data_IF_197571947593
#
_entry.id   IF_197571947593
#
_cell.length_a   1.000
_cell.length_b   1.000
_cell.length_c   1.000
_cell.angle_alpha   90.00
_cell.angle_beta   90.00
_cell.angle_gamma   90.00
#
_symmetry.space_group_name_H-M   'P 1'
#
loop_
_entity.id
_entity.type
_entity.pdbx_description
1 polymer ?
#
# COMPACT_ATOMS: atom_id res chain seq x y z
N UNK A 1 9.79 -29.34 -21.71
CA UNK A 1 10.58 -29.09 -20.36
C UNK A 1 11.51 -27.59 -20.27
N UNK A 2 11.42 -26.18 -19.29
CA UNK A 2 12.38 -25.27 -19.71
C UNK A 2 13.25 -26.02 -19.06
N UNK A 3 14.97 -25.29 -19.96
CA UNK A 3 16.04 -25.42 -18.81
C UNK A 3 16.14 -24.61 -17.76
N UNK A 4 16.83 -25.17 -16.03
CA UNK A 4 16.71 -24.89 -15.20
C UNK A 4 17.42 -23.41 -15.59
N UNK A 5 18.39 -22.70 -15.75
CA UNK A 5 19.13 -21.83 -16.14
C UNK A 5 18.26 -20.61 -16.41
N UNK A 6 17.26 -20.65 -17.47
CA UNK A 6 16.28 -20.30 -18.34
C UNK A 6 15.02 -19.84 -17.71
N UNK A 7 14.51 -20.72 -16.48
CA UNK A 7 13.41 -20.96 -15.43
C UNK A 7 13.80 -19.58 -14.80
N UNK A 8 15.10 -19.90 -13.99
CA UNK A 8 15.78 -18.86 -12.98
C UNK A 8 15.77 -17.50 -13.79
N UNK A 9 16.14 -17.14 -14.94
CA UNK A 9 16.19 -15.74 -15.58
C UNK A 9 14.77 -15.47 -15.92
N UNK A 10 13.76 -16.55 -16.47
CA UNK A 10 12.69 -15.65 -16.41
C UNK A 10 11.56 -15.50 -14.61
N UNK A 11 12.00 -16.24 -14.04
CA UNK A 11 11.12 -15.85 -12.76
C UNK A 11 11.85 -14.38 -12.02
N UNK A 12 13.35 -14.33 -12.06
CA UNK A 12 14.03 -12.96 -11.79
C UNK A 12 13.23 -11.77 -12.91
N UNK A 13 12.90 -12.54 -14.04
CA UNK A 13 12.45 -11.00 -15.08
C UNK A 13 11.19 -11.01 -14.56
N UNK A 14 10.27 -11.97 -14.07
CA UNK A 14 8.96 -11.84 -13.98
C UNK A 14 8.66 -10.95 -12.03
N UNK A 15 9.93 -11.24 -11.36
CA UNK A 15 9.46 -10.63 -10.00
C UNK A 15 10.05 -9.71 -10.26
N UNK A 16 10.79 -9.18 -10.97
CA UNK A 16 11.58 -7.40 -11.27
C UNK A 16 10.00 -7.04 -12.05
N UNK A 17 9.17 -7.58 -12.87
CA UNK A 17 8.38 -6.82 -13.37
C UNK A 17 7.42 -6.56 -12.23
N UNK A 18 7.25 -7.48 -11.75
CA UNK A 18 6.13 -7.17 -10.02
C UNK A 18 6.54 -6.40 -9.09
N UNK A 19 7.88 -5.98 -9.28
CA UNK A 19 8.31 -5.10 -8.58
C UNK A 19 7.93 -3.52 -8.97
N UNK A 20 8.15 -3.31 -10.58
CA UNK A 20 8.09 -2.48 -11.20
C UNK A 20 6.33 -2.20 -11.26
N UNK A 21 5.49 -3.04 -11.09
CA UNK A 21 4.06 -2.68 -11.03
C UNK A 21 3.72 -2.34 -9.66
N UNK A 22 4.30 -3.03 -8.72
CA UNK A 22 4.26 -2.05 -7.33
C UNK A 22 4.49 -0.82 -7.59
N UNK A 23 5.77 0.08 -8.14
CA UNK A 23 6.21 1.41 -8.05
C UNK A 23 5.13 2.13 -9.00
N UNK A 24 4.42 1.43 -9.79
CA UNK A 24 3.72 1.95 -10.60
C UNK A 24 1.73 1.57 -10.17
N UNK A 25 1.47 1.40 -8.82
CA UNK A 25 0.22 1.23 -8.13
C UNK A 25 -0.70 2.35 -8.27
N UNK A 26 0.33 3.86 -8.15
CA UNK A 26 -0.74 5.49 -8.27
C UNK A 26 -0.95 5.32 -9.36
N UNK A 27 -0.49 5.10 -10.68
CA UNK A 27 -1.34 5.03 -11.68
C UNK A 27 -2.84 4.21 -12.04
N UNK A 28 -2.45 3.11 -11.36
CA UNK A 28 -3.99 2.28 -11.23
C UNK A 28 -4.87 2.44 -10.45
N UNK A 29 -4.57 3.84 -9.34
CA UNK A 29 -5.24 4.15 -8.08
C UNK A 29 -5.56 2.80 -7.26
N UNK A 30 -4.03 1.85 -7.00
CA UNK A 30 -3.89 0.89 -6.04
C UNK A 30 -3.05 0.89 -5.33
N UNK A 31 -2.76 2.65 -5.36
CA UNK A 31 -1.67 3.12 -3.79
C UNK A 31 -2.22 3.80 -2.92
N UNK A 32 -3.75 4.25 -3.10
CA UNK A 32 -4.18 5.29 -2.34
C UNK A 32 -5.56 4.59 -1.22
N UNK A 33 -5.37 4.77 -0.05
CA UNK A 33 -6.88 4.64 0.76
C UNK A 33 -7.86 5.54 0.13
N UNK A 34 -7.72 6.42 -0.63
CA UNK A 34 -8.85 7.42 -0.86
C UNK A 34 -9.72 6.51 -2.39
N UNK A 35 -10.92 6.34 -1.73
CA UNK A 35 -12.12 5.33 -2.50
C UNK A 35 -13.09 6.34 -2.87
N UNK A 36 -12.61 7.53 -2.76
CA UNK A 36 -14.42 8.75 -3.16
C UNK A 36 -14.89 8.58 -4.57
N UNK A 37 -13.92 7.30 -5.34
CA UNK A 37 -14.65 7.67 -6.66
C UNK A 37 -15.14 6.66 -7.39
N UNK A 38 -16.50 6.89 -7.26
CA UNK A 38 -17.41 5.67 -7.52
C UNK A 38 -17.54 5.43 -9.10
N UNK A 39 -16.57 6.23 -9.75
CA UNK A 39 -16.52 5.94 -11.14
C UNK A 39 -15.66 4.23 -11.45
N UNK A 40 -16.65 3.96 -12.21
CA UNK A 40 -16.56 1.90 -12.97
C UNK A 40 -14.91 2.14 -13.11
N UNK A 41 -14.37 3.25 -13.91
CA UNK A 41 -13.17 3.25 -14.58
C UNK A 41 -12.09 2.91 -13.44
N UNK A 42 -11.93 3.55 -12.16
CA UNK A 42 -11.61 3.70 -11.67
C UNK A 42 -11.08 1.77 -10.72
N UNK A 43 -12.35 1.72 -10.44
CA UNK A 43 -12.66 0.27 -10.14
C UNK A 43 -12.29 -0.52 -11.18
N UNK A 44 -11.90 -0.52 -12.24
CA UNK A 44 -11.61 -1.48 -13.45
C UNK A 44 -9.94 -1.34 -13.36
N UNK A 45 -9.83 -0.03 -13.21
CA UNK A 45 -7.62 0.40 -13.11
C UNK A 45 -7.40 -0.43 -11.75
N UNK A 46 -7.92 -0.41 -10.91
CA UNK A 46 -7.65 -1.23 -9.96
C UNK A 46 -7.40 -2.87 -9.43
N UNK A 47 -9.21 -3.56 -10.13
CA UNK A 47 -8.45 -4.88 -10.51
C UNK A 47 -8.16 -5.14 -11.75
N UNK A 48 -7.65 -4.10 -12.99
CA UNK A 48 -6.46 -4.50 -13.53
C UNK A 48 -5.40 -4.83 -13.04
N UNK A 49 -4.74 -4.05 -11.76
CA UNK A 49 -3.48 -3.86 -11.36
C UNK A 49 -3.52 -5.33 -10.74
N UNK A 50 -4.51 -5.39 -9.61
CA UNK A 50 -4.85 -6.90 -8.54
C UNK A 50 -4.69 -8.20 -9.33
N UNK A 51 -5.36 -7.74 -10.82
CA UNK A 51 -5.37 -9.18 -11.27
C UNK A 51 -3.77 -9.40 -12.40
N UNK A 52 -3.01 -8.26 -12.74
CA UNK A 52 -1.85 -8.41 -13.22
C UNK A 52 -0.99 -9.05 -11.95
N UNK A 53 -0.89 -8.07 -10.85
CA UNK A 53 -0.47 -8.34 -9.22
C UNK A 53 -0.54 -10.19 -9.47
N UNK A 54 -1.71 -10.93 -9.35
CA UNK A 54 -2.32 -12.22 -9.29
C UNK A 54 -1.72 -12.82 -10.21
N UNK A 55 -1.92 -12.71 -11.72
CA UNK A 55 -0.95 -13.75 -12.68
C UNK A 55 0.56 -13.55 -12.68
N UNK A 56 1.35 -12.38 -12.47
CA UNK A 56 2.21 -12.29 -12.00
C UNK A 56 2.97 -13.32 -10.74
N UNK A 57 2.41 -13.13 -9.59
CA UNK A 57 2.58 -14.04 -8.90
C UNK A 57 2.57 -15.69 -9.20
N UNK A 58 0.74 -16.06 -9.80
CA UNK A 58 1.30 -17.66 -10.01
C UNK A 58 2.37 -17.73 -11.09
N UNK A 59 2.81 -17.30 -11.86
CA UNK A 59 3.53 -17.11 -12.69
C UNK A 59 4.71 -17.77 -12.23
N UNK A 60 5.55 -16.55 -11.07
CA UNK A 60 6.24 -16.31 -10.37
C UNK A 60 6.65 -17.50 -9.53
N UNK A 61 5.68 -18.28 -8.83
CA UNK A 61 5.16 -19.53 -7.95
C UNK A 61 5.33 -20.55 -9.12
N UNK A 62 5.31 -20.66 -10.23
CA UNK A 62 5.20 -21.81 -11.26
C UNK A 62 6.86 -22.26 -11.75
N UNK A 63 7.22 -20.92 -11.91
CA UNK A 63 8.56 -20.60 -12.59
C UNK A 63 9.81 -20.83 -11.57
N UNK A 64 9.35 -20.97 -10.33
CA UNK A 64 10.55 -21.51 -8.97
C UNK A 64 10.84 -23.04 -8.96
N UNK A 65 11.76 -23.60 -9.07
CA UNK A 65 11.93 -24.78 -8.60
C UNK A 65 11.14 -25.46 -7.19
N UNK A 66 11.73 -24.65 -6.52
CA UNK A 66 11.20 -24.77 -4.84
C UNK A 66 10.35 -23.28 -3.99
N UNK A 67 9.47 -22.88 -4.90
CA UNK A 67 9.25 -21.90 -4.22
C UNK A 67 8.33 -22.37 -2.88
N UNK A 68 7.92 -23.14 -2.27
CA UNK A 68 7.43 -23.89 -1.11
C UNK A 68 8.54 -23.20 -0.41
N UNK A 69 9.64 -24.07 -0.12
CA UNK A 69 11.15 -24.37 0.76
C UNK A 69 12.19 -23.51 0.40
N UNK A 70 12.45 -22.47 -0.31
CA UNK A 70 12.78 -21.60 -0.64
C UNK A 70 12.57 -19.96 -0.35
N UNK A 71 11.17 -20.09 -1.23
CA UNK A 71 10.42 -18.49 -1.27
C UNK A 71 9.45 -18.45 0.29
N UNK A 72 9.29 -19.53 1.03
CA UNK A 72 8.75 -19.58 1.93
C UNK A 72 7.29 -19.17 1.88
N UNK A 73 6.34 -19.88 0.30
CA UNK A 73 5.51 -19.09 0.17
C UNK A 73 4.66 -20.33 0.42
N UNK A 74 4.34 -20.33 1.67
CA UNK A 74 3.39 -21.54 2.17
C UNK A 74 2.42 -20.26 3.64
N UNK A 75 1.39 -21.45 3.64
CA UNK A 75 0.62 -21.10 4.59
C UNK A 75 0.79 -21.15 6.21
N UNK A 76 2.38 -21.81 6.16
CA UNK A 76 2.94 -22.12 7.07
C UNK A 76 2.47 -23.81 8.08
N UNK A 77 3.33 -24.31 8.38
CA UNK A 77 3.41 -25.71 8.67
C UNK A 77 2.19 -25.55 10.12
N UNK A 78 2.58 -24.88 11.15
CA UNK A 78 1.36 -24.95 12.20
C UNK A 78 0.62 -23.34 11.74
N UNK A 79 -0.42 -23.83 11.24
CA UNK A 79 -1.57 -22.82 11.10
C UNK A 79 -2.20 -21.59 11.82
N UNK A 80 -2.29 -22.82 13.07
CA UNK A 80 -3.07 -22.46 14.00
C UNK A 80 -2.17 -21.35 14.68
N UNK A 81 -0.51 -21.09 14.94
CA UNK A 81 0.15 -20.71 15.76
C UNK A 81 0.48 -19.75 14.14
N UNK A 82 0.48 -19.73 13.10
CA UNK A 82 0.48 -18.62 11.99
C UNK A 82 -0.66 -17.42 12.59
N UNK A 83 -1.67 -17.89 12.37
CA UNK A 83 -3.17 -17.23 12.57
C UNK A 83 -3.26 -15.93 14.30
N UNK A 84 -2.51 -16.74 15.12
CA UNK A 84 -3.03 -15.86 16.37
C UNK A 84 -1.48 -15.04 16.10
N UNK A 85 -0.55 -15.64 15.65
CA UNK A 85 0.53 -14.24 15.33
C UNK A 85 0.36 -13.30 14.06
N UNK A 86 -0.90 -13.69 13.03
CA UNK A 86 -1.21 -12.82 12.30
C UNK A 86 -2.18 -11.94 12.83
N UNK A 87 -2.74 -12.34 13.64
CA UNK A 87 -4.21 -11.32 14.56
C UNK A 87 -3.17 -10.63 15.24
N UNK A 88 -2.33 -10.96 15.84
CA UNK A 88 -1.80 -10.68 17.39
C UNK A 88 -1.22 -9.15 16.41
N UNK A 89 -0.43 -9.04 15.40
CA UNK A 89 0.15 -8.04 14.45
C UNK A 89 -0.75 -7.55 14.09
N UNK A 90 -1.92 -7.98 13.71
CA UNK A 90 -3.29 -7.22 12.78
C UNK A 90 -3.43 -6.21 13.94
N UNK A 91 -3.99 -6.96 15.24
CA UNK A 91 -4.35 -5.97 16.42
C UNK A 91 -3.27 -4.95 16.87
N UNK A 92 -1.86 -4.77 17.13
CA UNK A 92 -0.92 -4.16 16.84
C UNK A 92 -0.88 -2.77 15.95
N UNK A 93 -0.94 -3.68 14.76
CA UNK A 93 -1.49 -2.74 13.86
C UNK A 93 -2.38 -1.45 13.66
N UNK A 94 -3.91 -1.80 13.91
CA UNK A 94 -4.87 -1.11 14.59
C UNK A 94 -4.38 -0.22 15.57
N UNK A 95 -4.15 -0.47 16.34
CA UNK A 95 -3.74 0.95 17.22
C UNK A 95 -2.75 1.68 16.86
N UNK A 96 -1.48 1.06 15.68
CA UNK A 96 -0.61 2.02 15.24
C UNK A 96 -1.20 2.80 13.94
N UNK A 97 -2.22 2.70 13.64
CA UNK A 97 -3.19 3.18 12.42
C UNK A 97 -3.99 3.95 13.18
N UNK A 98 -4.99 3.57 14.60
CA UNK A 98 -5.28 5.31 15.68
C UNK A 98 -4.25 5.99 15.90
N UNK A 99 -3.15 5.83 16.16
CA UNK A 99 -2.28 6.43 16.73
C UNK A 99 -1.73 7.74 16.04
N UNK A 100 -1.50 6.78 14.47
CA UNK A 100 -0.75 7.79 13.11
C UNK A 100 -1.72 8.80 13.04
N UNK A 101 -2.98 7.85 12.70
CA UNK A 101 -4.50 8.96 12.43
C UNK A 101 -4.39 10.24 13.39
N UNK A 102 -4.30 10.27 14.54
CA UNK A 102 -4.53 11.35 15.54
C UNK A 102 -3.12 12.04 15.26
N UNK A 103 -2.08 11.45 14.99
CA UNK A 103 -0.87 12.65 15.50
C UNK A 103 -0.44 13.02 14.09
N UNK A 104 -0.92 12.80 12.99
CA UNK A 104 -0.76 13.43 11.99
C UNK A 104 -1.97 13.84 11.25
N UNK A 105 -3.44 13.80 11.37
CA UNK A 105 -4.52 14.34 11.17
C UNK A 105 -5.60 15.59 12.63
N UNK A 106 -4.63 15.12 13.66
CA UNK A 106 -5.44 15.56 14.92
C UNK A 106 -6.80 15.32 15.33
N UNK A 107 -7.49 14.05 14.37
CA UNK A 107 -8.56 13.42 14.32
C UNK A 107 -8.67 11.92 13.79
N UNK A 108 -9.61 11.31 14.48
CA UNK A 108 -9.76 9.91 13.70
C UNK A 108 -11.10 10.42 12.65
N UNK A 109 -11.37 10.00 11.58
CA UNK A 109 -12.85 9.72 10.41
C UNK A 109 -12.68 8.62 10.16
N UNK A 110 -13.41 7.92 10.09
CA UNK A 110 -14.11 6.85 9.62
C UNK A 110 -14.76 7.21 7.84
N UNK A 111 -14.74 6.54 7.05
CA UNK A 111 -15.09 6.05 5.79
C UNK A 111 -16.58 5.95 5.55
N UNK A 112 -17.53 6.59 4.80
CA UNK A 112 -19.13 5.97 4.85
C UNK A 112 -19.11 4.36 4.97
N UNK A 113 -19.86 3.53 5.15
CA UNK A 113 -20.13 2.05 5.34
C UNK A 113 -20.10 1.74 3.75
N UNK A 114 -20.44 1.89 2.86
CA UNK A 114 -20.77 2.11 1.61
C UNK A 114 -19.36 1.69 0.53
N UNK A 115 -18.31 2.26 2.12
CA UNK A 115 -16.84 2.07 1.11
C UNK A 115 -16.41 1.01 1.39
N UNK A 116 -16.93 0.51 2.83
CA UNK A 116 -15.89 -1.18 3.59
C UNK A 116 -15.54 -1.94 2.54
N UNK A 117 -16.74 -2.67 1.29
CA UNK A 117 -16.05 -3.41 0.33
C UNK A 117 -14.74 -3.14 -0.61
N UNK A 118 -14.68 -2.02 -0.96
CA UNK A 118 -13.48 -1.51 -1.16
C UNK A 118 -12.06 -1.48 -0.84
N UNK A 119 -12.68 -1.06 0.54
CA UNK A 119 -11.38 -0.85 2.02
C UNK A 119 -11.05 -2.45 2.01
N UNK A 120 -11.58 -3.59 2.19
CA UNK A 120 -11.55 -4.53 1.99
C UNK A 120 -10.65 -5.41 0.98
N UNK A 121 -11.58 -5.16 -0.48
CA UNK A 121 -10.28 -5.22 -1.17
C UNK A 121 -9.23 -4.93 -1.49
N UNK A 122 -9.31 -3.29 -1.25
CA UNK A 122 -8.10 -3.33 -0.67
C UNK A 122 -6.62 -3.70 -0.07
N UNK A 123 -7.35 -3.92 1.18
CA UNK A 123 -6.63 -4.03 2.37
C UNK A 123 -5.65 -5.87 1.96
N UNK A 124 -6.77 -6.46 1.51
CA UNK A 124 -6.51 -7.75 1.23
C UNK A 124 -5.92 -8.04 -0.28
N UNK A 125 -5.77 -7.65 -0.89
CA UNK A 125 -5.20 -7.57 -2.88
C UNK A 125 -4.05 -6.73 -2.04
N UNK A 126 -3.86 -5.75 -1.68
CA UNK A 126 -1.97 -4.75 -1.52
C UNK A 126 -1.48 -6.13 -0.66
N UNK A 127 -2.23 -6.34 0.70
CA UNK A 127 -1.35 -7.06 1.23
C UNK A 127 -0.44 -8.42 0.63
N UNK A 128 -1.48 -8.94 0.11
CA UNK A 128 -0.80 -10.01 -0.14
C UNK A 128 0.03 -9.68 -1.32
N UNK A 129 -0.07 -9.09 -2.52
CA UNK A 129 1.12 -8.29 -3.26
C UNK A 129 2.42 -8.21 -2.79
N UNK A 130 2.40 -7.19 -1.52
CA UNK A 130 3.40 -7.01 -0.77
C UNK A 130 3.59 -7.85 0.04
N UNK A 131 3.33 -9.11 0.64
CA UNK A 131 3.53 -10.30 1.47
C UNK A 131 4.16 -11.24 0.37
N UNK A 132 3.46 -11.45 -0.69
CA UNK A 132 4.28 -12.11 -1.97
C UNK A 132 5.44 -11.51 -2.80
N UNK A 133 5.32 -10.34 -2.91
CA UNK A 133 6.64 -9.75 -3.50
C UNK A 133 7.78 -10.10 -2.39
N UNK A 134 7.81 -9.08 -0.98
CA UNK A 134 9.36 -8.96 -0.72
C UNK A 134 9.31 -9.63 0.35
N UNK A 135 8.07 -10.59 1.20
CA UNK A 135 8.48 -11.92 2.34
C UNK A 135 8.77 -12.85 1.59
N UNK A 136 8.04 -13.37 0.68
CA UNK A 136 8.23 -14.13 -0.25
C UNK A 136 9.28 -14.27 -1.16
N UNK A 137 9.15 -13.57 -2.42
CA UNK A 137 10.21 -13.69 -3.25
C UNK A 137 11.27 -13.02 -2.89
N UNK A 138 11.09 -11.78 -2.79
CA UNK A 138 12.60 -10.94 -2.56
C UNK A 138 13.76 -11.25 -1.01
N UNK A 139 12.65 -11.44 0.13
CA UNK A 139 12.98 -12.22 1.22
C UNK A 139 13.48 -13.23 1.41
N UNK A 140 12.97 -14.46 0.61
CA UNK A 140 13.43 -15.55 0.58
C UNK A 140 14.84 -15.67 -0.80
N UNK A 141 15.08 -15.03 -1.45
CA UNK A 141 15.96 -14.70 -2.27
C UNK A 141 17.50 -14.50 -1.78
N UNK A 142 16.97 -13.56 -0.77
CA UNK A 142 18.11 -12.83 0.26
C UNK A 142 18.98 -14.05 0.89
N UNK A 143 18.11 -14.65 1.56
CA UNK A 143 18.14 -15.68 2.14
C UNK A 143 18.69 -17.03 1.68
N UNK A 144 18.43 -17.32 0.24
CA UNK A 144 19.40 -18.61 -0.79
C UNK A 144 21.02 -18.14 -1.34
N UNK A 145 20.67 -16.94 -1.07
CA UNK A 145 21.97 -15.96 -1.56
C UNK A 145 22.97 -16.44 -0.57
N UNK A 146 22.37 -16.55 0.74
CA UNK A 146 23.17 -16.69 1.74
C UNK A 146 23.64 -15.09 2.35
N UNK A 147 22.39 -14.50 2.81
CA UNK A 147 22.81 -12.96 3.59
C UNK A 147 21.84 -13.88 5.21
N UNK A 148 23.26 -13.17 5.98
CA UNK A 148 22.36 -13.15 7.13
C UNK A 148 21.05 -12.68 7.08
N UNK A 149 20.23 -13.56 8.59
CA UNK A 149 18.79 -13.10 8.19
C UNK A 149 18.49 -11.77 8.65
N UNK A 150 19.25 -11.17 9.87
CA UNK A 150 19.18 -9.75 10.32
C UNK A 150 19.55 -8.42 8.94
N UNK A 151 20.54 -9.24 8.15
CA UNK A 151 20.78 -8.17 7.17
C UNK A 151 19.33 -8.67 6.02
N UNK A 152 19.33 -9.99 5.61
CA UNK A 152 18.07 -10.00 4.99
C UNK A 152 16.55 -8.84 5.23
N UNK A 153 16.18 -9.11 6.69
CA UNK A 153 15.35 -8.46 6.96
C UNK A 153 15.40 -7.19 6.93
N UNK A 154 16.70 -6.71 7.19
CA UNK A 154 16.25 -5.05 7.31
C UNK A 154 16.65 -4.64 5.62
N UNK A 155 17.51 -5.31 4.94
CA UNK A 155 17.40 -4.98 3.05
C UNK A 155 15.83 -4.96 2.94
N UNK A 156 14.95 -6.51 3.02
CA UNK A 156 13.64 -6.65 2.68
C UNK A 156 13.14 -5.38 2.98
N UNK A 157 13.31 -5.05 4.06
CA UNK A 157 12.22 -3.89 4.71
C UNK A 157 12.19 -3.02 4.24
N UNK A 158 13.69 -2.13 4.02
CA UNK A 158 14.20 -0.96 3.49
C UNK A 158 13.60 -1.20 2.25
N UNK A 159 13.51 -1.82 0.97
CA UNK A 159 13.21 -1.92 -0.39
C UNK A 159 11.93 -2.06 -0.47
N UNK A 160 10.94 -2.09 0.54
CA UNK A 160 9.58 -2.29 0.75
C UNK A 160 8.86 -1.02 1.60
N UNK A 161 9.58 -0.04 2.11
CA UNK A 161 9.48 1.07 2.71
C UNK A 161 9.84 1.88 1.58
N UNK A 162 10.60 1.87 0.82
CA UNK A 162 10.75 2.46 -0.64
C UNK A 162 10.10 2.65 -1.53
N UNK A 163 9.23 1.13 -2.09
CA UNK A 163 8.68 1.17 -2.95
C UNK A 163 7.73 1.19 -2.41
N UNK A 164 6.97 1.28 -0.91
CA UNK A 164 5.31 1.60 -0.56
C UNK A 164 5.34 3.09 -0.70
N UNK A 165 6.70 3.89 -0.78
CA UNK A 165 6.60 5.69 -0.97
C UNK A 165 6.54 5.92 -2.29
N UNK A 166 6.98 5.62 -3.01
CA UNK A 166 7.51 5.34 -4.59
C UNK A 166 5.79 4.90 -5.17
N UNK A 167 5.19 4.24 -4.91
CA UNK A 167 4.07 4.01 -5.17
C UNK A 167 2.80 4.96 -5.10
N UNK A 168 3.18 5.32 -3.34
CA UNK A 168 1.88 6.05 -3.00
C UNK A 168 2.39 7.56 -3.15
N UNK A 169 3.69 8.13 -3.21
CA UNK A 169 3.96 9.21 -3.27
C UNK A 169 4.08 10.12 -1.60
N UNK A 170 3.97 8.95 -0.88
CA UNK A 170 3.46 9.80 0.23
C UNK A 170 5.15 10.13 0.98
N UNK A 171 5.26 11.31 1.32
CA UNK A 171 6.80 12.30 1.52
C UNK A 171 6.87 12.84 3.19
N UNK A 172 6.25 11.57 4.18
CA UNK A 172 6.82 11.71 5.29
C UNK A 172 7.26 10.87 5.71
N UNK A 173 8.30 11.24 6.30
CA UNK A 173 9.44 10.22 6.85
C UNK A 173 8.48 9.37 7.93
N UNK A 174 7.77 9.55 9.00
CA UNK A 174 6.84 9.40 10.01
C UNK A 174 6.29 7.80 9.14
N UNK A 175 5.63 8.27 8.06
CA UNK A 175 5.28 6.93 7.09
C UNK A 175 6.02 6.04 6.63
N UNK A 176 7.37 6.42 6.12
CA UNK A 176 8.64 5.59 5.83
C UNK A 176 9.05 4.48 6.99
N UNK A 177 9.17 5.46 8.14
CA UNK A 177 9.50 4.47 9.04
C UNK A 177 8.39 3.41 9.58
N UNK A 178 6.93 3.85 9.72
CA UNK A 178 5.88 3.02 9.69
C UNK A 178 6.35 1.91 8.85
N UNK A 179 6.29 2.23 7.72
CA UNK A 179 6.45 0.71 6.38
C UNK A 179 7.71 0.38 6.64
N UNK A 180 8.90 0.83 7.34
CA UNK A 180 10.25 -0.45 7.70
C UNK A 180 9.38 -1.17 8.65
N UNK A 181 8.89 -0.65 10.09
CA UNK A 181 8.47 -1.07 10.83
C UNK A 181 7.91 -2.25 10.41
N UNK A 182 6.42 -2.48 9.72
CA UNK A 182 5.91 -3.23 8.91
C UNK A 182 6.32 -4.19 7.98
N UNK A 183 7.34 -3.88 7.75
CA UNK A 183 8.61 -5.20 6.79
C UNK A 183 9.21 -5.94 7.96
N UNK A 184 10.02 -5.24 9.00
CA UNK A 184 10.67 -6.26 9.54
C UNK A 184 9.86 -7.00 10.32
N UNK A 185 8.66 -6.97 11.04
CA UNK A 185 7.69 -7.15 11.37
C UNK A 185 7.24 -8.40 11.01
N UNK A 186 7.03 -8.36 9.45
CA UNK A 186 6.58 -9.19 8.16
C UNK A 186 7.76 -10.12 7.90
N UNK A 187 9.11 -10.12 7.90
CA UNK A 187 9.75 -10.98 7.93
C UNK A 187 10.34 -11.56 9.09
N UNK A 188 9.89 -11.07 9.68
CA UNK A 188 10.07 -12.56 11.68
C UNK A 188 8.98 -12.68 12.01
N UNK A 189 8.20 -12.42 11.05
CA UNK A 189 6.98 -13.80 11.13
C UNK A 189 7.08 -14.86 10.25
N UNK A 190 7.73 -14.59 8.88
CA UNK A 190 7.83 -15.39 8.42
C UNK A 190 8.88 -16.68 8.86
N UNK A 191 10.28 -15.90 9.24
CA UNK A 191 10.93 -16.56 10.15
C UNK A 191 10.55 -17.65 11.80
N UNK A 192 9.47 -17.27 12.25
CA UNK A 192 8.48 -17.71 13.14
C UNK A 192 7.90 -18.72 12.67
N UNK A 193 7.31 -18.47 11.42
CA UNK A 193 6.21 -19.18 11.19
C UNK A 193 6.39 -20.10 10.16
N UNK A 194 7.65 -19.70 8.81
CA UNK A 194 7.62 -21.01 8.27
C UNK A 194 7.00 -20.43 6.67
N UNK A 195 6.25 -19.51 6.88
CA UNK A 195 5.56 -19.00 5.30
C UNK A 195 4.77 -17.86 5.85
N UNK A 196 4.28 -16.93 4.89
CA UNK A 196 3.96 -16.11 4.60
C UNK A 196 2.64 -15.22 5.03
N UNK A 197 1.66 -16.60 5.85
CA UNK A 197 0.43 -16.23 6.27
C UNK A 197 0.27 -15.51 7.63
N UNK A 198 1.07 -15.46 8.56
CA UNK A 198 0.70 -14.69 9.30
C UNK A 198 0.84 -13.17 9.08
N UNK A 199 1.98 -12.85 8.47
CA UNK A 199 2.41 -11.64 7.94
C UNK A 199 1.29 -10.87 7.07
N UNK A 200 1.08 -11.96 5.99
CA UNK A 200 -0.21 -11.62 5.23
C UNK A 200 -1.64 -11.27 5.62
N UNK A 201 -2.06 -12.08 6.94
CA UNK A 201 -3.70 -11.63 7.99
C UNK A 201 -3.41 -10.04 8.88
N UNK A 202 -1.93 -10.51 8.93
CA UNK A 202 -1.55 -9.30 10.12
C UNK A 202 -1.46 -7.99 9.51
N UNK A 203 -1.03 -7.95 8.02
CA UNK A 203 -0.99 -6.90 7.17
C UNK A 203 -1.99 -6.20 7.23
N UNK A 204 -2.97 -7.95 6.00
CA UNK A 204 -4.39 -7.04 5.67
C UNK A 204 -5.03 -6.15 6.84
N UNK A 205 -5.36 -6.45 8.12
CA UNK A 205 -5.97 -6.31 9.03
C UNK A 205 -5.18 -4.65 9.13
N UNK A 206 -4.10 -4.59 9.33
CA UNK A 206 -3.41 -3.27 9.26
C UNK A 206 -3.72 -2.16 8.27
N UNK A 207 -4.03 -3.16 7.00
CA UNK A 207 -4.11 -1.95 5.78
C UNK A 207 -5.48 -1.32 5.89
N UNK A 208 -6.39 -2.34 6.18
CA UNK A 208 -7.86 -2.18 6.56
C UNK A 208 -7.97 -0.93 7.92
N UNK A 209 -7.33 -1.60 8.76
CA UNK A 209 -7.65 0.12 9.87
C UNK A 209 -6.79 0.94 9.51
N UNK A 210 -5.61 0.85 8.93
CA UNK A 210 -5.62 2.27 8.01
C UNK A 210 -6.25 3.29 6.78
N UNK A 211 -7.24 2.04 6.25
CA UNK A 211 -8.19 2.77 5.61
C UNK A 211 -9.19 2.99 6.28
N UNK A 212 -9.41 2.58 7.20
CA UNK A 212 -10.96 3.17 8.21
C UNK A 212 -10.00 4.44 8.62
N UNK A 213 -9.01 4.53 9.41
CA UNK A 213 -9.13 5.89 10.13
C UNK A 213 -8.70 6.83 9.09
N UNK A 214 -7.81 6.91 8.67
CA UNK A 214 -7.18 7.63 7.35
C UNK A 214 -7.57 7.90 6.09
N UNK A 215 -8.94 6.94 5.65
CA UNK A 215 -9.60 7.13 4.03
C UNK A 215 -10.48 8.12 4.52
N UNK A 216 -10.33 9.37 4.71
CA UNK A 216 -11.47 10.62 4.74
C UNK A 216 -10.54 11.84 3.69
N UNK A 217 -11.61 12.42 2.97
CA UNK A 217 -10.93 12.97 1.99
C UNK A 217 -10.82 14.86 2.15
N UNK A 218 -9.63 15.04 1.89
CA UNK A 218 -8.57 16.41 2.15
C UNK A 218 -9.77 17.35 1.25
N UNK A 219 -10.76 17.10 0.26
CA UNK A 219 -11.45 17.82 -0.24
C UNK A 219 -12.43 18.97 0.67
N UNK A 220 -13.14 18.17 1.80
CA UNK A 220 -14.03 18.87 2.55
C UNK A 220 -13.73 20.08 3.31
N UNK A 221 -11.63 19.60 3.54
CA UNK A 221 -11.12 21.66 4.29
C UNK A 221 -10.70 22.20 2.87
N UNK A 222 -11.11 22.21 1.66
CA UNK A 222 -10.93 23.05 0.44
C UNK A 222 -12.04 23.83 -0.02
N UNK A 223 -13.15 23.14 0.55
CA UNK A 223 -14.50 23.77 -0.18
C UNK A 223 -14.83 24.75 1.21
N UNK A 224 -14.54 24.45 2.19
CA UNK A 224 -14.87 25.20 3.48
C UNK A 224 -14.28 26.64 3.02
N UNK A 225 -12.76 26.76 2.50
CA UNK A 225 -12.26 27.86 2.30
C UNK A 225 -12.75 28.39 1.36
N UNK A 226 -13.62 28.79 0.13
CA UNK A 226 -13.96 29.34 -0.63
C UNK A 226 -14.99 30.16 0.28
N UNK A 227 -14.69 31.31 0.45
CA UNK A 227 -15.44 32.56 0.93
C UNK A 227 -16.37 32.24 -0.40
N UNK A 228 -18.09 32.39 0.58
CA UNK A 228 -19.14 32.10 -0.13
C UNK A 228 -19.42 34.04 -0.75
N UNK A 229 -19.23 33.77 -1.99
CA UNK A 229 -18.78 35.00 -2.95
C UNK A 229 -20.99 35.50 -2.52
N UNK A 230 -20.75 36.56 -1.50
CA UNK A 230 -21.41 37.58 -1.68
C UNK A 230 -22.28 37.33 -2.22
N UNK A 231 -23.55 37.21 -2.50
CA UNK A 231 -24.69 37.35 -3.53
C UNK A 231 -24.86 38.93 -4.34
N UNK A 232 -25.26 38.75 -5.30
CA UNK A 232 -25.48 39.87 -6.24
C UNK A 232 -26.56 40.45 -5.50
N UNK A 233 -26.48 41.75 -5.35
CA UNK A 233 -27.62 41.92 -4.87
C UNK A 233 -27.03 43.82 -4.69
N UNK A 234 -27.81 44.84 -5.92
CA UNK A 234 -27.86 45.62 -5.94
C UNK A 234 -27.00 46.58 -6.84
N UNK A 235 -27.88 47.08 -7.80
CA UNK A 235 -27.22 48.00 -8.65
C UNK A 235 -27.41 48.98 -8.04
N UNK A 236 -26.69 50.07 -8.42
CA UNK A 236 -26.37 51.58 -7.85
C UNK A 236 -25.66 52.08 -8.93
N UNK A 237 -25.80 52.75 -9.90
CA UNK A 237 -25.02 53.64 -11.06
C UNK A 237 -24.41 54.87 -10.28
N UNK A 238 -23.70 55.17 -10.42
CA UNK A 238 -22.84 56.40 -10.43
C UNK A 238 -21.70 56.31 -11.49
N UNK A 239 -22.09 57.24 -12.48
CA UNK A 239 -20.92 57.62 -13.47
C UNK A 239 -20.41 58.85 -12.50
N UNK A 240 -19.34 59.61 -12.78
CA UNK A 240 -18.69 60.69 -13.10
C UNK A 240 -16.82 60.48 -12.61
N UNK A 241 -16.57 61.00 -13.95
CA UNK A 241 -15.04 61.77 -13.30
C UNK A 241 -13.79 61.34 -14.27
N UNK A 242 -13.75 61.59 -15.35
CA UNK A 242 -12.23 61.74 -16.39
C UNK A 242 -11.79 62.76 -15.46
N UNK A 243 -9.99 61.96 -15.19
CA UNK A 243 -9.21 63.34 -15.05
C UNK A 243 -8.05 62.22 -15.84
N UNK A 244 -7.58 62.38 -17.00
CA UNK A 244 -6.40 62.63 -17.43
C UNK A 244 -5.31 63.84 -16.51
N UNK A 245 -4.32 63.08 -16.58
CA UNK A 245 -3.15 63.96 -16.03
C UNK A 245 -1.89 62.93 -16.78
N UNK A 246 -1.43 63.59 -17.86
CA UNK A 246 -0.11 63.09 -18.48
C UNK A 246 1.27 64.07 -17.29
N UNK A 247 2.29 63.33 -17.58
CA UNK A 247 3.67 64.03 -17.08
C UNK A 247 4.24 63.65 -16.00
N UNK A 248 5.32 62.95 -16.38
CA UNK A 248 6.67 63.21 -15.28
C UNK A 248 8.05 61.94 -15.61
#
# INVERSE_FOLDING_TARGET
LIPEPLQYLLFVGFAALMFLLRLDARRFSAAEWDTEDGEWRIWLSRLSWYGAGLALALIIFALHPSPVSELNLTLAPDRGFAMALGLLYGAAGVVGAFVLAVFLNGRISFPSPGRYPGGVLFAVGTAFFDEFLFRGVLFGLLLVLGLPEWLAIGSAAFIYAGAVRAGTGSRGLVLLLNWMIIGVIGSVLVLMTGGIAAAFVGHAITRFAFFMTMGTPRRAAVEQVQPRSRGSGDAGAYVIGRRDIRRG
#
